data_IF_523556450044
#
_entry.id   IF_523556450044
#
_cell.length_a   1.000
_cell.length_b   1.000
_cell.length_c   1.000
_cell.angle_alpha   90.00
_cell.angle_beta   90.00
_cell.angle_gamma   90.00
#
_symmetry.space_group_name_H-M   'P 1'
#
loop_
_entity.id
_entity.type
_entity.pdbx_description
1 polymer ?
#
# COMPACT_ATOMS: atom_id res chain seq x y z
N UNK A 1 -31.46 9.60 -9.15
CA UNK A 1 -31.79 7.21 -8.27
C UNK A 1 -32.64 8.08 -7.35
N UNK A 2 -33.45 7.40 -7.06
CA UNK A 2 -33.58 7.65 -5.20
C UNK A 2 -33.36 6.57 -4.32
N UNK A 3 -32.84 6.96 -3.48
CA UNK A 3 -32.80 6.57 -1.93
C UNK A 3 -33.12 4.92 -1.94
N UNK A 4 -32.04 4.06 -1.89
CA UNK A 4 -31.79 2.47 -2.04
C UNK A 4 -31.80 1.94 -0.96
N UNK A 5 -31.41 0.21 -0.51
CA UNK A 5 -31.01 -0.56 -0.04
C UNK A 5 -30.97 -1.71 -0.53
N UNK A 6 -29.19 -1.72 -0.69
CA UNK A 6 -28.84 -2.74 -1.21
C UNK A 6 -27.99 -3.85 -0.43
N UNK A 7 -27.65 -5.32 -0.68
CA UNK A 7 -27.70 -6.83 0.10
C UNK A 7 -26.28 -6.73 -0.73
N UNK A 8 -25.60 -7.06 0.04
CA UNK A 8 -23.78 -7.58 -0.22
C UNK A 8 -23.85 -9.42 0.49
N UNK A 9 -23.55 -10.41 -0.62
CA UNK A 9 -22.64 -11.81 0.63
C UNK A 9 -21.24 -11.27 0.55
N UNK A 10 -20.68 -11.42 1.61
CA UNK A 10 -19.09 -11.45 1.96
C UNK A 10 -18.63 -12.72 1.77
N UNK A 11 -17.50 -12.76 1.17
CA UNK A 11 -16.79 -14.23 1.64
C UNK A 11 -16.60 -15.16 2.03
N UNK A 12 -17.37 -14.66 3.20
CA UNK A 12 -17.29 -15.53 4.32
C UNK A 12 -18.63 -16.04 4.15
N UNK A 13 -19.56 -15.49 3.27
CA UNK A 13 -20.68 -16.29 2.86
C UNK A 13 -22.28 -15.29 3.78
N UNK A 14 -21.28 -14.75 4.60
CA UNK A 14 -22.40 -13.51 5.42
C UNK A 14 -22.85 -12.16 4.77
N UNK A 15 -23.95 -11.97 5.15
CA UNK A 15 -24.90 -10.74 4.54
C UNK A 15 -24.49 -9.41 4.78
N UNK A 16 -24.90 -8.42 4.51
CA UNK A 16 -24.46 -7.30 4.60
C UNK A 16 -25.45 -6.44 3.86
N UNK A 17 -26.32 -5.34 4.53
CA UNK A 17 -26.78 -4.33 3.85
C UNK A 17 -26.25 -2.99 3.42
N UNK A 18 -26.73 -2.22 2.51
CA UNK A 18 -26.01 -1.06 2.47
C UNK A 18 -27.26 0.05 1.92
N UNK A 19 -26.79 1.16 2.45
CA UNK A 19 -27.93 2.00 2.16
C UNK A 19 -27.19 2.90 1.30
N UNK A 20 -28.01 3.32 0.35
CA UNK A 20 -26.87 4.29 -0.70
C UNK A 20 -27.86 5.46 -1.05
N UNK A 21 -27.60 6.45 -0.39
CA UNK A 21 -28.31 7.94 -0.69
C UNK A 21 -27.36 8.77 -1.84
N UNK A 22 -27.85 8.54 -3.43
CA UNK A 22 -26.75 9.35 -4.31
C UNK A 22 -27.42 10.81 -4.24
N UNK A 23 -27.94 11.56 -3.92
CA UNK A 23 -28.18 12.58 -3.95
C UNK A 23 -27.25 13.26 -2.62
N UNK A 24 -27.45 12.61 -1.56
CA UNK A 24 -26.07 13.26 -0.41
C UNK A 24 -24.55 12.52 -0.82
N UNK A 25 -24.78 11.67 -1.34
CA UNK A 25 -23.52 10.72 -1.79
C UNK A 25 -22.75 10.21 -0.76
N UNK A 26 -24.01 9.32 -0.19
CA UNK A 26 -24.12 8.78 1.12
C UNK A 26 -23.91 7.09 1.03
N UNK A 27 -23.20 6.90 1.73
CA UNK A 27 -22.79 5.36 1.09
C UNK A 27 -22.98 4.95 3.07
N UNK A 28 -23.77 4.24 3.39
CA UNK A 28 -23.69 3.38 5.13
C UNK A 28 -23.66 1.76 4.85
N UNK A 29 -23.09 1.47 5.68
CA UNK A 29 -22.79 -0.57 5.31
C UNK A 29 -23.29 -0.62 6.97
N UNK A 30 -23.67 -1.85 6.85
CA UNK A 30 -24.55 -2.42 8.31
C UNK A 30 -23.12 -3.05 8.80
N UNK A 31 -22.96 -2.32 10.50
CA UNK A 31 -21.91 -3.04 11.34
C UNK A 31 -22.26 -3.99 11.51
N UNK A 32 -23.43 -5.23 11.46
CA UNK A 32 -23.34 -6.52 11.59
C UNK A 32 -23.43 -7.36 10.08
N UNK A 33 -22.98 -8.61 10.03
CA UNK A 33 -23.10 -9.30 8.96
C UNK A 33 -23.83 -10.21 9.52
N UNK A 34 -24.84 -10.67 8.40
CA UNK A 34 -26.14 -11.58 8.66
C UNK A 34 -26.02 -13.15 8.32
N UNK A 35 -26.96 -14.19 8.45
CA UNK A 35 -26.42 -15.61 7.98
C UNK A 35 -27.23 -15.46 6.69
N UNK A 36 -28.00 -15.09 6.40
CA UNK A 36 -28.91 -14.80 5.30
C UNK A 36 -29.19 -13.19 4.63
N UNK A 37 -29.74 -13.52 3.33
CA UNK A 37 -30.34 -12.58 2.75
C UNK A 37 -31.71 -12.01 3.39
N UNK A 38 -32.58 -12.53 3.53
CA UNK A 38 -33.90 -12.18 4.60
C UNK A 38 -33.26 -12.36 5.78
N UNK A 39 -32.35 -12.10 6.59
CA UNK A 39 -32.18 -11.45 8.15
C UNK A 39 -31.35 -10.15 7.52
N UNK A 40 -30.78 -10.07 6.35
CA UNK A 40 -30.12 -8.75 6.46
C UNK A 40 -31.44 -7.48 6.02
N UNK A 41 -32.19 -8.11 4.98
CA UNK A 41 -33.53 -7.49 4.12
C UNK A 41 -34.02 -6.82 5.52
N UNK A 42 -34.18 -7.76 6.73
CA UNK A 42 -35.56 -7.90 7.51
C UNK A 42 -35.51 -6.34 8.22
N UNK A 43 -33.65 -6.46 9.01
CA UNK A 43 -32.81 -5.76 9.56
C UNK A 43 -32.56 -4.08 9.00
N UNK A 44 -32.74 -4.39 7.44
CA UNK A 44 -32.50 -3.09 7.13
C UNK A 44 -33.76 -2.38 6.70
N UNK A 45 -34.89 -2.93 6.67
CA UNK A 45 -36.49 -2.59 6.42
C UNK A 45 -37.05 -2.23 7.86
N UNK A 46 -36.24 -3.00 9.27
CA UNK A 46 -36.46 -2.14 10.55
C UNK A 46 -36.10 -0.69 10.58
N UNK A 47 -34.96 -0.51 9.99
CA UNK A 47 -33.61 0.63 10.00
C UNK A 47 -34.73 2.21 9.13
N UNK A 48 -34.79 1.67 7.84
CA UNK A 48 -35.01 2.39 7.13
C UNK A 48 -36.36 1.79 6.30
N UNK A 49 -37.31 2.05 7.11
CA UNK A 49 -39.29 2.28 6.73
C UNK A 49 -39.35 3.26 5.57
N UNK A 50 -39.91 2.17 4.28
CA UNK A 50 -40.22 2.92 3.16
C UNK A 50 -39.30 2.95 2.11
N UNK A 51 -37.81 2.67 2.71
CA UNK A 51 -36.99 2.77 1.45
C UNK A 51 -37.01 1.97 0.25
N UNK A 52 -36.71 1.55 -0.67
CA UNK A 52 -36.40 1.04 -1.99
C UNK A 52 -35.52 -0.16 -1.49
N UNK A 53 -36.39 -1.86 -1.48
CA UNK A 53 -35.34 -2.69 -1.09
C UNK A 53 -34.73 -3.20 -2.73
N UNK A 54 -33.78 -3.40 -3.20
CA UNK A 54 -32.69 -3.39 -4.09
C UNK A 54 -31.85 -4.39 -4.05
N UNK A 55 -32.17 -5.44 -4.57
CA UNK A 55 -31.28 -7.11 -4.43
C UNK A 55 -30.34 -6.73 -5.85
N UNK A 56 -29.25 -6.03 -5.50
CA UNK A 56 -27.95 -6.08 -5.89
C UNK A 56 -27.37 -7.01 -5.41
N UNK A 57 -26.96 -8.11 -5.46
CA UNK A 57 -26.13 -9.13 -5.49
C UNK A 57 -24.80 -9.04 -6.11
N UNK A 58 -24.05 -7.74 -5.67
CA UNK A 58 -22.82 -6.84 -6.44
C UNK A 58 -21.64 -8.45 -6.58
N UNK A 59 -20.80 -8.44 -7.91
CA UNK A 59 -20.27 -8.94 -7.68
C UNK A 59 -19.19 -9.42 -6.24
N UNK A 60 -18.91 -10.63 -6.13
CA UNK A 60 -18.21 -11.03 -5.29
C UNK A 60 -17.16 -9.66 -5.17
N UNK A 61 -16.36 -9.18 -4.45
CA UNK A 61 -15.27 -8.27 -4.16
C UNK A 61 -13.87 -8.47 -4.40
N UNK A 62 -13.96 -9.39 -5.88
CA UNK A 62 -12.56 -10.07 -6.06
C UNK A 62 -12.35 -10.23 -7.50
N UNK A 63 -13.00 -9.36 -8.13
CA UNK A 63 -12.68 -9.19 -9.49
C UNK A 63 -12.70 -7.54 -9.73
N UNK A 64 -12.68 -6.62 -9.50
CA UNK A 64 -12.07 -5.37 -9.90
C UNK A 64 -10.97 -4.83 -8.67
N UNK A 65 -11.17 -5.08 -7.59
CA UNK A 65 -9.82 -4.97 -6.23
C UNK A 65 -8.89 -6.02 -6.71
N UNK A 66 -8.79 -6.92 -6.90
CA UNK A 66 -8.04 -8.24 -7.47
C UNK A 66 -7.49 -7.70 -9.08
N UNK A 67 -8.17 -7.28 -9.90
CA UNK A 67 -7.67 -6.24 -10.87
C UNK A 67 -7.22 -5.22 -10.84
N UNK A 68 -7.12 -4.14 -9.77
CA UNK A 68 -6.92 -3.31 -9.74
C UNK A 68 -4.84 -3.59 -9.06
N UNK A 69 -5.47 -4.47 -8.20
CA UNK A 69 -3.62 -4.85 -7.25
C UNK A 69 -3.05 -5.65 -8.39
N UNK A 70 -3.72 -6.50 -9.45
CA UNK A 70 -2.83 -7.02 -10.59
C UNK A 70 -2.51 -6.25 -11.20
N UNK A 71 -3.23 -5.08 -11.91
CA UNK A 71 -2.43 -3.78 -13.08
C UNK A 71 -1.75 -3.26 -12.44
N UNK A 72 -1.99 -2.81 -10.59
CA UNK A 72 -0.46 -1.93 -9.85
C UNK A 72 0.69 -2.64 -10.60
N UNK A 73 0.98 -3.89 -9.94
CA UNK A 73 1.55 -5.14 -10.48
C UNK A 73 2.13 -5.05 -11.10
N UNK A 74 1.81 -5.29 -12.69
CA UNK A 74 1.74 -4.94 -13.64
C UNK A 74 2.36 -4.22 -13.94
N UNK A 75 1.58 -2.71 -13.88
CA UNK A 75 2.45 -1.48 -14.19
C UNK A 75 3.64 -1.75 -13.44
N UNK A 76 4.31 -1.69 -11.89
CA UNK A 76 5.31 -1.76 -11.05
C UNK A 76 6.52 -2.78 -12.07
N UNK A 77 5.84 -3.71 -12.37
CA UNK A 77 6.98 -4.68 -13.58
C UNK A 77 7.33 -4.10 -14.54
N UNK A 78 6.33 -3.19 -15.83
CA UNK A 78 6.43 -3.04 -16.61
C UNK A 78 7.43 -1.31 -16.47
N UNK A 79 6.99 -1.26 -15.43
CA UNK A 79 8.18 0.92 -15.18
C UNK A 79 9.57 0.10 -15.09
N UNK A 80 9.85 -0.90 -14.14
CA UNK A 80 10.90 -1.54 -13.82
C UNK A 80 11.03 -2.26 -14.96
N UNK A 81 10.79 -2.51 -15.94
CA UNK A 81 11.41 -3.39 -17.33
C UNK A 81 12.00 -2.37 -18.45
N UNK A 82 10.86 -1.34 -18.05
CA UNK A 82 11.14 0.08 -18.92
C UNK A 82 12.81 0.73 -18.89
N UNK A 83 12.25 1.43 -17.33
CA UNK A 83 13.53 1.69 -16.43
C UNK A 83 15.28 0.89 -16.82
N UNK A 84 15.48 -0.52 -16.79
CA UNK A 84 16.36 -1.54 -16.83
C UNK A 84 16.50 -1.23 -18.68
N UNK A 85 15.60 -0.81 -19.22
CA UNK A 85 15.74 -1.15 -20.98
C UNK A 85 16.11 0.45 -21.77
N UNK A 86 16.02 1.68 -20.63
CA UNK A 86 16.46 2.70 -20.70
C UNK A 86 17.80 3.02 -20.08
N UNK A 87 18.30 2.55 -19.60
CA UNK A 87 19.71 1.97 -18.24
C UNK A 87 20.31 1.21 -19.71
N UNK A 88 19.75 0.36 -20.47
CA UNK A 88 20.49 -0.13 -21.04
C UNK A 88 20.78 0.37 -22.56
N UNK A 89 20.13 1.25 -23.16
CA UNK A 89 19.55 1.94 -24.44
C UNK A 89 20.36 3.38 -23.85
N UNK A 90 20.68 3.94 -22.73
CA UNK A 90 21.35 5.32 -22.81
C UNK A 90 22.58 4.94 -22.02
N UNK A 91 22.95 3.31 -21.66
CA UNK A 91 24.40 3.13 -21.04
C UNK A 91 25.41 3.29 -22.05
N UNK A 92 25.36 2.87 -23.37
CA UNK A 92 25.88 3.00 -24.68
C UNK A 92 26.80 4.89 -24.75
N UNK A 93 27.08 5.14 -23.90
CA UNK A 93 27.91 6.78 -24.49
C UNK A 93 28.36 7.09 -22.89
N UNK A 94 29.65 6.66 -22.30
CA UNK A 94 30.83 7.60 -21.88
C UNK A 94 32.17 6.47 -22.06
N UNK A 95 33.07 7.20 -22.23
CA UNK A 95 34.40 7.06 -22.67
C UNK A 95 35.23 6.58 -21.41
N UNK A 96 35.64 5.11 -21.62
CA UNK A 96 37.23 4.88 -20.64
C UNK A 96 37.95 4.75 -21.53
N UNK A 97 38.55 5.53 -21.44
CA UNK A 97 40.34 5.71 -22.46
C UNK A 97 41.27 4.40 -21.77
N UNK A 98 41.05 3.22 -23.31
CA UNK A 98 42.15 2.41 -22.99
C UNK A 98 43.41 2.55 -22.58
N UNK A 99 44.04 3.72 -21.89
CA UNK A 99 45.25 4.22 -22.38
C UNK A 99 46.21 4.61 -20.73
N UNK A 100 45.23 4.68 -19.44
CA UNK A 100 46.12 5.19 -18.22
C UNK A 100 46.43 3.81 -17.37
N UNK A 101 47.86 3.79 -16.68
CA UNK A 101 48.30 2.76 -16.02
C UNK A 101 47.95 3.31 -14.91
N UNK A 102 47.59 1.93 -13.79
CA UNK A 102 47.29 2.71 -12.38
C UNK A 102 49.20 3.10 -12.30
N UNK A 103 48.72 4.47 -10.87
CA UNK A 103 49.89 5.28 -10.42
C UNK A 103 50.67 4.15 -8.94
N UNK A 104 50.92 3.13 -9.51
CA UNK A 104 51.75 2.06 -8.11
C UNK A 104 53.26 3.18 -7.88
N UNK A 105 52.58 3.39 -6.37
CA UNK A 105 54.18 3.14 -5.41
C UNK A 105 54.16 4.02 -4.43
N UNK A 106 53.87 3.84 -3.27
CA UNK A 106 54.19 3.95 -1.99
C UNK A 106 54.79 5.27 -1.30
N UNK A 107 53.63 5.38 -0.56
CA UNK A 107 54.52 5.97 1.08
C UNK A 107 54.29 4.90 2.41
N UNK A 108 54.94 4.40 2.69
CA UNK A 108 55.12 3.55 3.68
C UNK A 108 56.29 4.19 4.27
N UNK A 109 56.20 5.02 5.22
CA UNK A 109 57.75 5.37 6.00
C UNK A 109 56.98 6.34 7.29
N UNK A 110 56.94 6.96 8.31
CA UNK A 110 57.40 6.15 9.37
C UNK A 110 57.43 6.87 10.82
N UNK A 111 57.39 6.62 11.64
CA UNK A 111 57.10 7.44 13.28
C UNK A 111 56.67 8.52 13.36
N UNK A 112 55.96 8.89 14.24
CA UNK A 112 55.74 8.03 15.52
C UNK A 112 55.40 8.57 17.01
N UNK A 113 55.00 8.43 18.24
CA UNK A 113 55.00 9.21 19.23
C UNK A 113 54.19 10.36 19.52
N UNK A 114 52.91 10.50 19.98
CA UNK A 114 52.85 11.13 21.52
C UNK A 114 51.36 11.11 21.89
N UNK A 115 50.89 10.05 22.96
CA UNK A 115 50.63 10.07 24.07
C UNK A 115 50.18 11.66 24.75
N UNK A 116 48.83 11.46 24.87
CA UNK A 116 48.27 12.57 26.10
C UNK A 116 46.39 12.18 26.50
N UNK A 117 46.21 10.90 27.04
CA UNK A 117 46.42 11.25 28.68
C UNK A 117 44.51 11.72 28.47
N UNK A 118 43.73 10.70 28.99
CA UNK A 118 42.50 11.10 28.72
C UNK A 118 42.50 11.63 30.82
N UNK A 119 42.20 12.37 30.97
CA UNK A 119 41.57 12.49 32.19
C UNK A 119 40.50 13.96 32.53
N UNK A 120 39.53 13.07 32.69
CA UNK A 120 38.28 13.66 33.43
C UNK A 120 37.74 13.29 34.33
N UNK A 121 37.46 13.50 35.34
CA UNK A 121 36.78 13.34 36.71
C UNK A 121 35.51 13.55 36.42
N UNK A 122 34.64 13.13 37.53
CA UNK A 122 33.06 13.27 38.68
C UNK A 122 32.09 14.23 37.54
N UNK A 123 31.33 14.45 38.23
CA UNK A 123 31.04 14.35 39.94
C UNK A 123 30.44 13.09 40.32
N UNK A 124 30.42 13.87 41.41
CA UNK A 124 29.26 12.56 42.71
C UNK A 124 28.27 12.85 43.19
N UNK A 125 27.10 11.83 43.35
CA UNK A 125 25.94 12.18 43.56
C UNK A 125 25.66 12.91 44.92
N UNK A 126 24.34 13.79 45.53
CA UNK A 126 23.99 13.61 46.52
C UNK A 126 22.81 13.24 46.30
N UNK A 127 22.14 12.52 47.56
CA UNK A 127 21.11 12.26 48.13
C UNK A 127 20.31 13.44 48.52
#
# INVERSE_FOLDING_TARGET
MPEHITYRREDDGRWRWLYVNPEAEVELRSSKTYPSASEARHAAAELYPGVALDEVTAPSASEDELASRKLLRQAAVSLILLAVLFRVLKGGGDKRDPGQPPPRGRRRQQRGRRQHRGVRFGPPRSL
#
